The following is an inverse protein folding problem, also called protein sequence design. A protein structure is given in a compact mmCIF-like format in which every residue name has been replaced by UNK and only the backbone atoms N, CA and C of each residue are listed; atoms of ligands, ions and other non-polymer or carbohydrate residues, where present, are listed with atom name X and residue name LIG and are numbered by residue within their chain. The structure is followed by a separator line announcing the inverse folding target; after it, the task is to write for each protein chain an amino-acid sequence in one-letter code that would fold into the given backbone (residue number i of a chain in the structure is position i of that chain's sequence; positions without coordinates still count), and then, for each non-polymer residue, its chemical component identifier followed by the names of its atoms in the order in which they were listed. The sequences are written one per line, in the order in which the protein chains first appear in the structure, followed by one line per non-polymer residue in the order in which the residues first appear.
data_IF_539241961723
#
_entry.id   IF_539241961723
#
_cell.length_a   1.000
_cell.length_b   1.000
_cell.length_c   1.000
_cell.angle_alpha   90.00
_cell.angle_beta   90.00
_cell.angle_gamma   90.00
#
_symmetry.space_group_name_H-M   'P 1'
#
loop_
_entity.id
_entity.type
_entity.pdbx_description
1 polymer ?
#
# COMPACT_ATOMS: atom_id res chain seq x y z
N UNK A 1 15.66 21.07 6.88
CA UNK A 1 17.00 20.55 7.20
C UNK A 1 17.62 19.89 8.57
N UNK A 2 16.62 20.19 9.28
CA UNK A 2 16.97 19.67 10.51
C UNK A 2 17.20 18.67 10.51
N UNK A 3 15.78 17.64 10.37
CA UNK A 3 16.03 16.54 10.28
C UNK A 3 16.38 15.54 9.34
N UNK A 4 16.88 15.68 8.44
CA UNK A 4 17.46 14.74 7.05
C UNK A 4 19.13 14.94 7.57
N UNK A 5 19.94 15.33 8.39
CA UNK A 5 21.26 15.61 8.57
C UNK A 5 21.95 14.98 9.64
N UNK A 6 20.71 14.82 10.90
CA UNK A 6 21.25 13.56 11.50
C UNK A 6 20.52 12.18 11.15
N UNK A 7 19.63 11.90 10.31
CA UNK A 7 19.54 10.84 10.26
C UNK A 7 20.58 10.59 8.83
N UNK A 8 20.67 10.86 8.13
CA UNK A 8 21.63 10.53 7.06
C UNK A 8 23.09 10.45 7.64
N UNK A 9 23.64 10.64 9.03
CA UNK A 9 24.58 10.60 9.31
C UNK A 9 24.53 9.37 10.22
N UNK A 10 23.60 8.58 10.96
CA UNK A 10 23.27 7.63 11.27
C UNK A 10 23.05 6.58 10.67
N UNK A 11 22.35 7.04 9.64
CA UNK A 11 21.76 5.41 8.68
C UNK A 11 21.91 5.64 7.30
N UNK A 12 22.72 6.71 7.27
CA UNK A 12 23.51 7.20 5.51
C UNK A 12 22.43 7.18 4.51
N UNK A 13 22.13 6.10 3.46
CA UNK A 13 21.22 6.55 2.36
C UNK A 13 19.63 6.36 2.83
N UNK A 14 19.49 5.35 3.58
CA UNK A 14 18.12 5.06 4.04
C UNK A 14 17.63 6.13 5.14
N UNK A 15 18.69 7.02 5.91
CA UNK A 15 18.56 7.92 6.62
C UNK A 15 17.54 9.21 6.06
N UNK A 16 17.69 9.41 4.67
CA UNK A 16 17.48 10.33 3.85
C UNK A 16 15.64 9.75 3.36
N UNK A 17 15.60 8.85 3.12
CA UNK A 17 14.66 8.37 2.44
C UNK A 17 13.44 8.34 3.73
N UNK A 18 13.98 7.46 5.18
CA UNK A 18 13.75 7.92 6.75
C UNK A 18 12.82 9.07 7.23
N UNK A 19 13.84 10.15 7.07
CA UNK A 19 13.59 11.23 6.82
C UNK A 19 12.10 12.41 6.28
N UNK A 20 12.48 12.02 4.70
CA UNK A 20 11.72 12.47 4.08
C UNK A 20 9.80 12.05 4.30
N UNK A 21 9.81 10.54 4.91
CA UNK A 21 8.72 9.68 5.23
C UNK A 21 8.05 10.45 6.25
N UNK A 22 9.30 10.58 7.76
CA UNK A 22 8.57 12.09 9.00
C UNK A 22 8.45 12.87 8.51
N UNK A 23 8.91 13.48 7.77
CA UNK A 23 8.36 15.09 7.31
C UNK A 23 6.84 14.99 7.00
N UNK A 24 6.62 14.03 6.06
CA UNK A 24 5.41 14.08 5.31
C UNK A 24 4.64 13.28 6.30
N UNK A 25 4.38 12.36 7.43
CA UNK A 25 3.99 11.74 7.95
C UNK A 25 3.31 13.22 9.33
N UNK A 26 4.20 14.12 9.61
CA UNK A 26 4.02 15.06 10.42
C UNK A 26 3.86 16.49 9.78
N UNK A 27 3.38 16.55 8.55
CA UNK A 27 2.66 17.53 7.67
C UNK A 27 1.26 16.28 7.56
N UNK A 28 1.34 15.70 7.22
CA UNK A 28 -0.08 14.95 7.29
C UNK A 28 -0.98 14.89 9.05
N UNK A 29 -0.38 14.93 10.16
CA UNK A 29 -0.96 14.94 10.83
C UNK A 29 -1.27 16.41 11.54
N UNK A 30 -0.42 17.54 11.10
CA UNK A 30 -0.64 18.79 11.30
C UNK A 30 -2.03 19.17 9.95
N UNK A 31 -2.23 18.67 9.02
CA UNK A 31 -3.64 18.69 8.53
C UNK A 31 -4.72 18.26 9.47
N UNK A 32 -4.31 16.70 9.54
CA UNK A 32 -5.45 16.57 10.44
C UNK A 32 -5.54 17.00 11.98
N UNK A 33 -4.98 18.02 12.42
CA UNK A 33 -5.19 18.31 13.43
C UNK A 33 -6.20 19.81 13.31
N UNK A 34 -5.77 20.19 12.20
CA UNK A 34 -6.39 21.50 11.83
C UNK A 34 -7.83 21.07 11.45
N UNK A 35 -7.99 20.61 10.87
CA UNK A 35 -9.03 19.56 9.84
C UNK A 35 -10.09 19.11 11.13
N UNK A 36 -9.48 18.97 12.78
CA UNK A 36 -10.23 18.59 13.42
C UNK A 36 -10.67 19.81 14.51
N UNK A 37 -10.19 20.44 14.54
CA UNK A 37 -10.21 21.74 14.94
C UNK A 37 -10.94 22.71 14.67
N UNK A 38 -11.05 22.63 13.36
CA UNK A 38 -11.68 23.96 12.75
C UNK A 38 -13.09 23.56 11.84
N UNK A 39 -13.16 22.27 11.63
CA UNK A 39 -13.78 21.59 10.66
C UNK A 39 -14.51 20.65 11.13
N UNK A 40 -14.62 20.41 12.56
CA UNK A 40 -15.48 19.44 13.60
C UNK A 40 -16.05 17.89 12.64
N UNK A 41 -14.80 17.77 12.12
CA UNK A 41 -14.86 16.44 10.78
C UNK A 41 -14.89 15.26 12.01
N UNK A 42 -16.23 14.41 11.82
CA UNK A 42 -15.95 12.96 12.56
C UNK A 42 -14.71 12.21 12.25
N UNK A 43 -14.32 11.55 12.41
CA UNK A 43 -13.32 10.72 11.99
C UNK A 43 -14.11 9.21 12.16
N UNK A 44 -14.83 8.88 12.57
CA UNK A 44 -15.14 7.32 12.86
C UNK A 44 -15.53 6.63 11.34
N UNK A 45 -15.68 7.13 10.29
CA UNK A 45 -15.85 6.68 9.15
C UNK A 45 -14.25 5.88 8.88
N UNK A 46 -13.03 7.05 8.43
CA UNK A 46 -11.90 6.82 8.39
C UNK A 46 -10.90 6.55 8.66
N UNK A 47 -11.01 6.25 9.73
CA UNK A 47 -10.54 4.98 10.56
C UNK A 47 -10.44 3.53 10.13
N UNK A 48 -12.02 3.45 9.59
CA UNK A 48 -12.22 2.23 9.21
C UNK A 48 -11.63 1.90 8.01
N UNK A 49 -11.78 2.71 7.11
CA UNK A 49 -11.60 2.66 5.61
C UNK A 49 -9.78 2.67 5.62
N UNK A 50 -9.02 3.54 7.05
CA UNK A 50 -7.48 2.95 7.40
C UNK A 50 -6.91 1.46 7.42
N UNK A 51 -7.95 1.21 8.51
CA UNK A 51 -7.50 -0.57 8.75
C UNK A 51 -8.07 -1.19 7.97
N UNK A 52 -9.11 -0.81 6.81
CA UNK A 52 -9.60 -1.71 5.94
C UNK A 52 -8.43 -2.23 4.88
N UNK A 53 -7.89 -0.85 4.29
CA UNK A 53 -6.58 -0.81 3.33
C UNK A 53 -5.19 -1.25 4.22
N UNK A 54 -4.69 -1.04 5.26
CA UNK A 54 -3.43 -1.84 6.05
C UNK A 54 -4.20 -3.51 6.22
N UNK A 55 -5.20 -3.99 6.42
CA UNK A 55 -5.51 -5.11 6.31
C UNK A 55 -4.94 -5.91 5.25
N UNK A 56 -6.07 -5.83 3.72
CA UNK A 56 -5.53 -5.76 2.09
C UNK A 56 -4.03 -6.02 2.20
N UNK A 57 -3.29 -4.28 2.64
CA UNK A 57 -1.72 -4.55 2.17
C UNK A 57 -1.23 -6.19 3.24
N UNK A 58 -1.35 -5.80 4.28
CA UNK A 58 -0.58 -7.18 4.70
C UNK A 58 -1.09 -8.56 4.48
N UNK A 59 -2.10 -8.83 3.53
CA UNK A 59 -2.42 -9.97 3.24
C UNK A 59 -2.09 -10.31 1.64
N UNK A 60 -2.00 -8.57 0.48
CA UNK A 60 -1.43 -8.75 -0.26
C UNK A 60 0.42 -9.19 0.17
N UNK A 61 0.96 -8.53 1.38
CA UNK A 61 2.47 -8.62 1.29
C UNK A 61 2.53 -10.29 1.77
N UNK A 62 2.23 -11.09 2.54
CA UNK A 62 2.18 -12.55 2.83
C UNK A 62 1.92 -12.97 1.76
N UNK A 63 0.98 -12.78 0.78
CA UNK A 63 0.56 -13.59 -0.16
C UNK A 63 1.86 -13.40 -1.44
N UNK A 64 2.59 -12.19 -2.03
CA UNK A 64 3.44 -12.13 -2.51
C UNK A 64 4.82 -12.67 -1.83
N UNK A 65 5.30 -12.57 -0.31
CA UNK A 65 6.17 -13.34 0.41
C UNK A 65 6.00 -14.94 0.00
N UNK A 66 4.86 -15.62 -0.32
CA UNK A 66 4.85 -16.92 0.14
C UNK A 66 5.06 -17.36 -1.65
N UNK A 67 4.79 -16.70 -2.46
CA UNK A 67 5.08 -16.72 -4.22
C UNK A 67 6.47 -16.55 -4.10
N UNK A 68 6.84 -15.93 -3.98
CA UNK A 68 8.49 -15.43 -4.18
C UNK A 68 9.34 -16.30 -3.08
N UNK A 69 9.23 -16.84 -2.23
CA UNK A 69 9.57 -18.02 -1.58
C UNK A 69 9.23 -19.05 -2.22
N UNK A 70 8.19 -19.61 -3.22
CA UNK A 70 8.29 -20.96 -3.58
C UNK A 70 8.99 -20.49 -5.06
N UNK A 71 9.16 -19.34 -5.39
CA UNK A 71 10.23 -19.25 -6.72
C UNK A 71 10.90 -19.36 -6.72
N UNK A 72 12.12 -18.97 -5.17
CA UNK A 72 13.35 -19.50 -4.82
C UNK A 72 13.96 -20.57 -4.63
N UNK A 73 12.69 -21.46 -4.31
CA UNK A 73 12.97 -22.93 -4.27
C UNK A 73 13.39 -23.74 -5.63
N UNK A 74 12.92 -23.35 -6.59
CA UNK A 74 13.07 -23.65 -8.02
C UNK A 74 14.34 -23.04 -8.87
N UNK A 75 14.73 -21.76 -8.57
CA UNK A 75 15.28 -20.40 -9.35
C UNK A 75 16.38 -20.55 -9.05
N UNK A 76 17.51 -20.50 -9.64
CA UNK A 76 18.48 -19.93 -8.89
C UNK A 76 19.02 -18.70 -9.33
N UNK A 77 19.77 -17.73 -8.30
CA UNK A 77 20.01 -16.50 -8.38
C UNK A 77 20.57 -16.01 -9.18
N UNK A 78 20.10 -16.26 -10.36
CA UNK A 78 20.93 -14.92 -11.52
C UNK A 78 19.78 -13.88 -11.61
N UNK A 79 20.74 -12.75 -12.33
CA UNK A 79 20.07 -11.53 -12.44
C UNK A 79 18.43 -11.95 -12.94
N UNK A 80 18.61 -12.08 -13.79
CA UNK A 80 17.07 -12.70 -15.10
C UNK A 80 15.94 -12.92 -13.79
N UNK A 81 16.44 -14.05 -13.55
CA UNK A 81 15.76 -15.08 -12.70
C UNK A 81 14.94 -14.07 -11.58
N UNK A 82 15.70 -13.21 -11.10
CA UNK A 82 15.30 -12.56 -9.78
C UNK A 82 13.79 -11.26 -10.73
N UNK A 83 14.61 -10.71 -11.76
CA UNK A 83 13.82 -9.88 -12.60
C UNK A 83 11.87 -10.85 -13.05
N UNK A 84 12.02 -11.90 -13.50
CA UNK A 84 10.76 -12.99 -13.15
C UNK A 84 9.95 -13.12 -12.29
N UNK A 85 10.70 -13.29 -11.11
CA UNK A 85 10.22 -13.44 -9.90
C UNK A 85 9.83 -12.29 -9.54
N UNK A 86 10.25 -11.10 -9.56
CA UNK A 86 9.58 -9.49 -9.54
C UNK A 86 8.41 -9.12 -10.43
N UNK A 87 8.35 -9.30 -11.75
CA UNK A 87 7.74 -9.20 -12.74
C UNK A 87 6.13 -10.38 -12.32
N UNK A 88 6.39 -11.19 -11.76
CA UNK A 88 5.19 -12.35 -10.98
C UNK A 88 4.83 -11.59 -9.83
N UNK A 89 5.99 -11.34 -9.10
CA UNK A 89 5.22 -10.88 -7.87
C UNK A 89 4.71 -9.49 -7.60
N UNK A 90 4.50 -8.94 -8.50
CA UNK A 90 4.19 -7.28 -9.12
C UNK A 90 2.30 -7.95 -9.60
N UNK A 91 2.61 -8.85 -10.49
CA UNK A 91 0.78 -9.32 -10.79
C UNK A 91 -0.10 -10.31 -9.89
N UNK A 92 1.13 -10.89 -9.28
CA UNK A 92 0.16 -11.53 -7.79
C UNK A 92 -0.10 -10.39 -6.97
N UNK A 93 0.79 -9.68 -6.61
CA UNK A 93 0.29 -8.43 -5.86
C UNK A 93 -1.01 -7.49 -6.38
N UNK A 94 -0.79 -7.46 -7.40
CA UNK A 94 -2.09 -6.91 -8.33
C UNK A 94 -3.25 -7.46 -8.33
N UNK A 95 -3.29 -8.74 -8.68
CA UNK A 95 -4.74 -9.54 -8.48
C UNK A 95 -5.29 -9.58 -7.04
N UNK A 96 -4.39 -9.70 -6.10
CA UNK A 96 -4.29 -9.91 -4.49
C UNK A 96 -5.33 -8.55 -3.81
N UNK A 97 -4.63 -7.57 -4.15
CA UNK A 97 -4.93 -5.94 -3.46
C UNK A 97 -5.82 -5.89 -4.36
N UNK A 98 -6.03 -5.88 -6.00
CA UNK A 98 -7.15 -5.25 -6.96
C UNK A 98 -8.46 -6.19 -6.74
N UNK A 99 -8.56 -7.41 -6.74
CA UNK A 99 -9.65 -8.13 -6.36
C UNK A 99 -10.21 -8.18 -5.08
N UNK A 100 -9.30 -7.72 -3.93
CA UNK A 100 -9.94 -7.46 -2.49
C UNK A 100 -10.77 -6.54 -2.85
N UNK A 101 -10.03 -5.31 -3.13
CA UNK A 101 -9.87 -4.03 -2.96
C UNK A 101 -11.11 -3.65 -4.03
N UNK A 102 -11.36 -4.35 -5.16
CA UNK A 102 -12.66 -4.13 -6.15
C UNK A 102 -13.88 -4.94 -5.08
N UNK A 103 -13.76 -5.99 -4.70
CA UNK A 103 -14.85 -7.00 -3.86
C UNK A 103 -15.45 -6.11 -2.56
N UNK A 104 -14.35 -5.30 -2.17
CA UNK A 104 -14.87 -4.78 -1.03
C UNK A 104 -15.20 -3.53 -1.33
N UNK A 105 -16.00 -3.06 -1.19
CA UNK A 105 -16.77 -1.61 -1.50
C UNK A 105 -15.69 -0.11 -1.31
N UNK A 106 -14.17 -0.64 -0.83
CA UNK A 106 -13.79 0.78 -0.46
C UNK A 106 -13.41 0.74 -2.35
N UNK A 107 -12.98 -0.03 -3.29
CA UNK A 107 -12.86 0.79 -4.51
C UNK A 107 -13.86 1.51 -4.91
N UNK A 108 -15.25 1.15 -4.85
CA UNK A 108 -16.66 2.35 -4.83
C UNK A 108 -16.50 3.67 -3.87
N UNK A 109 -15.85 3.34 -2.61
CA UNK A 109 -15.61 4.68 -2.01
C UNK A 109 -14.61 5.37 -2.44
N UNK A 110 -13.46 5.40 -2.92
CA UNK A 110 -12.14 5.63 -3.24
C UNK A 110 -12.19 5.72 -5.24
N UNK A 111 -12.47 4.93 -5.54
CA UNK A 111 -12.46 5.09 -7.03
C UNK A 111 -13.69 5.79 -8.20
N UNK A 112 -14.78 5.82 -7.07
CA UNK A 112 -15.93 5.90 -7.83
C UNK A 112 -16.64 5.28 -8.17
N UNK A 113 -17.41 5.49 -9.44
CA UNK A 113 -17.85 4.42 -10.32
C UNK A 113 -17.07 3.07 -11.24
N UNK A 114 -15.84 3.35 -11.23
CA UNK A 114 -14.96 2.91 -11.77
C UNK A 114 -15.27 1.20 -11.64
N UNK A 115 -14.89 1.16 -10.59
CA UNK A 115 -15.19 -0.51 -9.85
C UNK A 115 -16.58 -1.22 -10.75
N UNK A 116 -17.47 -0.30 -10.63
CA UNK A 116 -18.82 -0.57 -10.42
C UNK A 116 -18.87 -1.04 -11.83
N UNK A 117 -18.17 -0.41 -12.83
CA UNK A 117 -18.27 -0.88 -14.36
C UNK A 117 -17.17 -1.63 -14.79
N UNK A 118 -16.39 -1.98 -13.84
CA UNK A 118 -15.50 -3.56 -14.13
C UNK A 118 -15.84 -4.85 -13.46
N UNK A 119 -16.83 -4.24 -12.01
CA UNK A 119 -17.61 -5.51 -11.18
C UNK A 119 -18.68 -5.73 -12.54
N UNK A 120 -19.10 -5.43 -13.26
CA UNK A 120 -20.53 -5.35 -14.46
C UNK A 120 -19.58 -6.42 -15.49
N UNK A 121 -18.65 -6.31 -16.09
CA UNK A 121 -17.87 -6.58 -16.87
C UNK A 121 -17.33 -8.01 -16.39
N UNK A 122 -17.14 -8.47 -15.34
CA UNK A 122 -16.48 -9.72 -14.62
C UNK A 122 -17.45 -9.70 -13.60
N UNK A 123 -18.62 -10.42 -14.18
CA UNK A 123 -19.22 -11.10 -14.07
C UNK A 123 -18.98 -12.18 -12.86
N UNK A 124 -18.10 -12.46 -12.52
CA UNK A 124 -16.96 -13.50 -11.81
C UNK A 124 -17.19 -13.30 -10.23
N UNK A 125 -17.34 -12.24 -9.70
CA UNK A 125 -17.65 -11.48 -8.44
C UNK A 125 -18.46 -10.62 -7.48
N UNK A 126 -19.85 -12.13 -7.64
CA UNK A 126 -21.23 -12.21 -7.29
C UNK A 126 -20.66 -12.89 -5.94
#
# INVERSE_FOLDING_TARGET
MILNYPLIMLLHTPGAVLSTAIALLFAICCNFYILKKYANFKFSYSWIHLAKIILISIIMMIGVEVIFFILRLFLEPTRFNYLIIVAIGVIVGAIIYGGITIKTKLADEFLGDIPAKIRRKVKMLR
#
